data_IF_524368969456
#
_entry.id   IF_524368969456
#
_cell.length_a   1.000
_cell.length_b   1.000
_cell.length_c   1.000
_cell.angle_alpha   90.00
_cell.angle_beta   90.00
_cell.angle_gamma   90.00
#
_symmetry.space_group_name_H-M   'P 1'
#
loop_
_entity.id
_entity.type
_entity.pdbx_description
1 polymer ?
#
# COMPACT_ATOMS: atom_id res chain seq x y z
N UNK A 1 -5.20 -3.99 4.70
CA UNK A 1 -3.63 -3.53 4.26
C UNK A 1 -3.23 -2.88 5.86
N UNK A 2 -2.09 -3.49 6.29
CA UNK A 2 -1.54 -2.46 8.14
C UNK A 2 -0.79 -1.78 7.22
N UNK A 3 -0.13 -1.07 7.72
CA UNK A 3 1.13 -0.34 7.96
C UNK A 3 2.42 -1.08 7.71
N UNK A 4 2.47 -2.04 7.89
CA UNK A 4 3.73 -2.87 7.80
C UNK A 4 3.52 -3.66 6.26
N UNK A 5 2.00 -4.03 6.09
CA UNK A 5 2.01 -3.97 4.22
C UNK A 5 2.17 -3.10 3.46
N UNK A 6 2.08 -1.62 3.78
CA UNK A 6 2.17 -0.76 2.99
C UNK A 6 3.29 -0.44 2.60
N UNK A 7 4.10 -0.08 3.63
CA UNK A 7 5.74 -0.22 3.49
C UNK A 7 6.42 -1.03 2.70
N UNK A 8 6.21 -1.79 3.11
CA UNK A 8 6.28 -3.21 2.30
C UNK A 8 6.40 -3.55 0.54
N UNK A 9 5.16 -2.87 0.49
CA UNK A 9 3.83 -2.88 -1.38
C UNK A 9 5.24 -1.95 -1.83
N UNK A 10 4.84 -0.44 -1.01
CA UNK A 10 6.44 0.69 -1.74
C UNK A 10 7.38 -0.13 -2.16
N UNK A 11 8.19 -1.13 -1.07
CA UNK A 11 9.73 -1.11 -1.21
C UNK A 11 9.41 -1.98 -2.59
N UNK A 12 8.56 -2.71 -2.53
CA UNK A 12 8.53 -3.85 -3.91
C UNK A 12 8.86 -3.31 -5.02
N UNK A 13 7.65 -2.25 -5.17
CA UNK A 13 7.63 -0.94 -6.51
C UNK A 13 7.97 -0.04 -6.43
N UNK A 14 9.31 -0.15 -5.57
CA UNK A 14 10.38 0.48 -5.64
C UNK A 14 9.18 2.52 -5.78
N UNK A 15 8.65 2.95 -4.83
CA UNK A 15 8.16 3.91 -4.96
C UNK A 15 7.93 4.80 -3.78
N UNK A 16 8.12 6.07 -3.92
CA UNK A 16 8.21 7.20 -2.41
C UNK A 16 6.64 6.99 -2.04
N UNK A 17 6.52 7.53 -0.89
CA UNK A 17 5.25 8.19 -0.33
C UNK A 17 4.44 9.14 -1.14
N UNK A 18 5.35 10.29 -1.90
CA UNK A 18 4.56 10.89 -3.02
C UNK A 18 4.30 10.37 -3.57
N UNK A 19 4.67 9.44 -4.06
CA UNK A 19 4.20 8.56 -5.32
C UNK A 19 3.43 8.02 -5.19
N UNK A 20 2.75 7.38 -4.04
CA UNK A 20 1.47 6.40 -3.36
C UNK A 20 0.61 7.65 -3.41
N UNK A 21 1.08 8.81 -2.70
CA UNK A 21 0.12 9.85 -2.20
C UNK A 21 -0.74 10.58 -3.87
N UNK A 22 0.28 10.96 -4.86
CA UNK A 22 -0.48 10.94 -6.11
C UNK A 22 -0.78 9.87 -6.75
N UNK A 23 -0.85 8.77 -6.67
CA UNK A 23 -1.26 7.59 -7.42
C UNK A 23 -2.40 7.37 -6.65
N UNK A 24 -3.05 7.48 -5.72
CA UNK A 24 -4.13 7.77 -4.21
C UNK A 24 -4.57 8.46 -4.53
N UNK A 25 -4.69 9.42 -5.24
CA UNK A 25 -5.21 10.86 -4.86
C UNK A 25 -5.52 10.79 -3.61
N UNK A 26 -4.30 10.90 -2.58
CA UNK A 26 -4.68 11.17 -1.12
C UNK A 26 -3.75 12.02 -0.42
N UNK A 27 -3.74 12.65 0.69
CA UNK A 27 -2.95 13.71 1.05
C UNK A 27 -1.48 12.90 1.45
N UNK A 28 -0.65 13.54 1.28
CA UNK A 28 1.24 13.16 1.75
C UNK A 28 1.26 12.73 3.37
N UNK A 29 0.53 13.88 4.32
CA UNK A 29 0.59 13.93 5.52
C UNK A 29 -0.46 12.08 5.89
N UNK A 30 -1.58 11.95 5.14
CA UNK A 30 -2.50 10.77 5.57
C UNK A 30 -1.67 9.50 4.91
N UNK A 31 -0.68 9.38 4.21
CA UNK A 31 0.11 8.21 4.13
C UNK A 31 1.12 8.19 4.85
N UNK A 32 2.13 9.89 5.38
CA UNK A 32 3.07 9.24 6.61
C UNK A 32 2.45 8.71 7.92
N UNK A 33 1.47 9.38 7.89
CA UNK A 33 0.47 8.99 9.36
C UNK A 33 -0.08 7.65 9.52
N UNK A 34 -0.64 7.02 8.58
CA UNK A 34 -0.88 5.12 8.23
C UNK A 34 1.10 4.74 8.41
N UNK A 35 1.23 4.68 7.43
CA UNK A 35 2.42 4.09 7.57
C UNK A 35 3.91 4.55 9.14
N UNK A 36 3.12 5.50 9.68
CA UNK A 36 4.12 5.26 10.75
C UNK A 36 3.23 4.90 11.96
N UNK A 37 1.60 4.13 11.54
CA UNK A 37 1.14 3.99 12.74
C UNK A 37 0.05 4.85 13.36
N UNK A 38 0.31 6.25 13.07
CA UNK A 38 -0.34 7.58 13.66
C UNK A 38 -2.00 7.66 13.97
N UNK A 39 -2.28 6.82 13.05
CA UNK A 39 -3.72 7.31 12.34
C UNK A 39 -4.23 6.08 11.43
N UNK A 40 -5.33 5.94 11.18
CA UNK A 40 -5.81 4.93 10.14
C UNK A 40 -6.73 5.55 9.64
N UNK A 41 -6.17 6.10 7.74
CA UNK A 41 -7.14 6.97 7.16
C UNK A 41 -8.25 6.26 7.34
N UNK A 42 -9.64 7.47 6.89
CA UNK A 42 -10.43 6.92 6.55
C UNK A 42 -10.77 5.50 6.13
N UNK A 43 -11.53 4.72 4.99
CA UNK A 43 -12.19 3.76 4.30
C UNK A 43 -11.93 3.81 3.11
N UNK A 44 -12.25 4.67 2.31
CA UNK A 44 -11.71 5.27 1.09
C UNK A 44 -10.76 5.28 0.89
N UNK A 45 -9.89 6.25 1.40
CA UNK A 45 -8.56 6.85 1.73
C UNK A 45 -7.73 5.24 1.83
N UNK A 46 -8.00 4.53 2.86
CA UNK A 46 -7.29 3.12 2.43
C UNK A 46 -7.57 2.21 1.59
N UNK A 47 -8.93 2.27 0.82
CA UNK A 47 -9.02 1.70 -0.49
C UNK A 47 -8.69 2.42 -1.53
N UNK A 48 -8.54 3.38 -1.76
CA UNK A 48 -7.50 4.13 -3.14
C UNK A 48 -5.94 3.79 -2.76
N UNK A 49 -5.70 4.06 -1.42
CA UNK A 49 -4.35 3.28 -1.54
C UNK A 49 -3.66 1.64 -1.78
N UNK A 50 -4.62 1.12 -1.37
CA UNK A 50 -4.34 -0.33 -1.83
C UNK A 50 -4.70 -0.74 -3.47
N UNK A 51 -5.53 0.13 -3.91
CA UNK A 51 -6.21 0.08 -5.29
C UNK A 51 -4.68 0.51 -5.88
N UNK A 52 -4.30 1.70 -5.72
CA UNK A 52 -2.79 2.35 -6.07
C UNK A 52 -1.46 1.54 -6.36
N UNK A 53 -1.60 0.29 -5.47
CA UNK A 53 -0.98 -0.18 -4.79
C UNK A 53 -0.52 -1.47 -5.84
N UNK A 54 -2.02 -2.04 -6.08
CA UNK A 54 -2.24 -3.34 -6.80
C UNK A 54 -2.21 -2.86 -8.46
N UNK A 55 -2.62 -1.56 -8.58
CA UNK A 55 -2.40 -0.78 -10.28
C UNK A 55 -0.97 -0.80 -10.37
N UNK A 56 0.02 -0.62 -9.56
CA UNK A 56 1.29 -0.70 -10.14
C UNK A 56 1.91 -2.23 -9.88
N UNK A 57 1.18 -3.10 -10.00
CA UNK A 57 1.82 -4.46 -9.93
C UNK A 57 1.88 -5.12 -8.11
N UNK A 58 1.52 -4.70 -7.21
CA UNK A 58 1.38 -5.58 -5.95
C UNK A 58 0.39 -6.36 -5.77
N UNK A 59 0.29 -7.48 -4.95
CA UNK A 59 -0.73 -8.48 -4.64
C UNK A 59 -1.02 -8.14 -3.16
N UNK A 60 -1.97 -8.12 -2.20
CA UNK A 60 -1.99 -7.90 -1.05
C UNK A 60 -2.18 -9.67 -0.72
N UNK A 61 -1.99 -10.43 0.20
CA UNK A 61 -2.10 -11.74 0.85
C UNK A 61 -2.50 -11.22 2.09
N UNK A 62 -3.84 -11.88 2.18
CA UNK A 62 -4.21 -12.03 3.77
C UNK A 62 -3.73 -13.47 4.40
N UNK A 63 -3.71 -13.14 5.77
CA UNK A 63 -2.92 -14.44 6.80
C UNK A 63 -3.90 -15.37 5.99
N UNK A 64 -2.56 -16.41 5.81
CA UNK A 64 -2.80 -17.68 5.17
C UNK A 64 -1.79 -18.71 5.91
N UNK A 65 -1.70 -19.01 7.50
CA UNK A 65 -1.05 -19.01 8.35
C UNK A 65 0.61 -18.72 8.60
N UNK A 66 1.17 -17.63 7.87
CA UNK A 66 2.16 -17.22 8.53
C UNK A 66 1.79 -16.00 8.35
N UNK A 67 0.75 -14.80 8.55
CA UNK A 67 0.64 -13.77 8.88
C UNK A 67 0.29 -13.36 7.73
N UNK A 68 -0.10 -11.77 7.39
CA UNK A 68 -0.31 -10.80 6.22
C UNK A 68 0.30 -10.34 5.66
N UNK A 69 0.66 -10.46 4.42
CA UNK A 69 1.92 -10.06 3.42
C UNK A 69 1.28 -9.42 2.51
N UNK A 70 2.28 -9.41 1.30
CA UNK A 70 2.59 -8.69 -0.14
C UNK A 70 3.24 -9.21 -0.91
N UNK A 71 3.13 -9.16 -2.57
CA UNK A 71 4.10 -9.95 -3.27
C UNK A 71 3.55 -9.19 -4.51
N UNK A 72 4.87 -8.69 -5.21
CA UNK A 72 4.65 -8.93 -6.92
C UNK A 72 3.90 -9.35 -7.69
N UNK A 73 2.88 -8.87 -8.38
CA UNK A 73 2.17 -9.83 -9.63
C UNK A 73 3.39 -10.43 -10.49
N UNK A 74 2.94 -11.14 -11.36
CA UNK A 74 3.39 -11.71 -12.02
C UNK A 74 3.75 -10.75 -13.39
N UNK A 75 5.32 -10.77 -14.05
CA UNK A 75 5.43 -9.89 -15.09
C UNK A 75 4.29 -10.23 -16.42
N UNK A 76 3.93 -9.59 -17.25
CA UNK A 76 2.55 -9.52 -18.27
C UNK A 76 3.88 -9.81 -19.37
N UNK A 77 3.45 -11.23 -19.59
CA UNK A 77 4.42 -11.49 -21.28
C UNK A 77 4.12 -10.59 -22.06
#
# INVERSE_FOLDING_TARGET
>A
MTPEQCRAARGLANISQEDLSKAAKVGLSTVRNFEAGRSVPVQNNLAAMVKALEDIGVIFIPENGGGAGVRLAKPKA
#
